data_IF_845746623710
#
_entry.id   IF_845746623710
#
_cell.length_a   1.000
_cell.length_b   1.000
_cell.length_c   1.000
_cell.angle_alpha   90.00
_cell.angle_beta   90.00
_cell.angle_gamma   90.00
#
_symmetry.space_group_name_H-M   'P 1'
#
loop_
_entity.id
_entity.type
_entity.pdbx_description
1 polymer ?
#
# COMPACT_ATOMS: atom_id res chain seq x y z
N UNK A 1 60.93 36.74 -20.14
CA UNK A 1 59.37 35.79 -19.69
C UNK A 1 60.22 34.49 -19.72
N UNK A 2 59.36 34.09 -18.50
CA UNK A 2 58.92 32.84 -19.01
C UNK A 2 57.83 32.83 -17.14
N UNK A 3 56.67 32.19 -17.35
CA UNK A 3 55.85 31.97 -16.49
C UNK A 3 55.93 30.77 -16.03
N UNK A 4 56.20 30.54 -14.46
CA UNK A 4 56.17 29.46 -13.70
C UNK A 4 54.64 29.30 -13.24
N UNK A 5 54.16 28.05 -13.93
CA UNK A 5 52.73 27.86 -13.53
C UNK A 5 52.64 26.89 -12.21
N UNK A 6 51.75 27.47 -11.88
CA UNK A 6 51.09 26.65 -9.97
C UNK A 6 50.21 25.48 -10.55
N UNK A 7 51.11 24.14 -10.29
CA UNK A 7 50.10 23.22 -9.94
C UNK A 7 49.30 23.27 -8.98
N UNK A 8 48.01 23.18 -8.86
CA UNK A 8 47.41 23.05 -7.86
C UNK A 8 46.88 21.66 -7.55
N UNK A 9 47.24 21.02 -6.64
CA UNK A 9 46.95 19.61 -6.47
C UNK A 9 45.26 19.84 -5.61
N UNK A 10 44.34 19.84 -6.54
CA UNK A 10 42.74 19.36 -6.25
C UNK A 10 42.80 18.20 -5.42
N UNK A 11 42.77 18.49 -4.47
CA UNK A 11 42.25 16.98 -3.54
C UNK A 11 40.98 16.68 -4.05
N UNK A 12 40.57 15.56 -4.70
CA UNK A 12 39.54 14.77 -5.17
C UNK A 12 39.26 14.11 -3.75
N UNK A 13 38.43 15.04 -2.59
CA UNK A 13 38.19 14.39 -1.47
C UNK A 13 36.86 13.80 -2.06
N UNK A 14 36.59 12.38 -2.04
CA UNK A 14 35.76 11.45 -2.48
C UNK A 14 35.13 11.60 -1.06
N UNK A 15 34.10 12.24 -0.58
CA UNK A 15 32.80 11.94 0.28
C UNK A 15 32.57 10.72 0.07
N UNK A 16 33.28 9.86 -0.10
CA UNK A 16 32.60 8.33 0.48
C UNK A 16 31.63 8.77 1.53
N UNK A 17 30.26 8.81 1.47
CA UNK A 17 29.02 8.81 2.21
C UNK A 17 29.08 7.20 2.45
N UNK A 18 29.69 6.67 3.61
CA UNK A 18 29.37 5.37 3.64
C UNK A 18 28.21 5.09 3.83
N UNK A 19 27.54 4.43 2.49
CA UNK A 19 25.90 4.24 2.69
C UNK A 19 26.21 3.05 3.86
N UNK A 20 25.38 3.00 5.17
CA UNK A 20 25.25 1.88 5.81
C UNK A 20 24.94 0.69 5.22
N UNK A 21 25.66 -0.26 5.15
CA UNK A 21 25.35 -1.56 4.41
C UNK A 21 24.32 -2.18 5.45
N UNK A 22 22.96 -2.25 4.67
CA UNK A 22 21.71 -3.23 5.53
C UNK A 22 22.31 -4.63 5.46
N UNK A 23 22.68 -5.24 6.11
CA UNK A 23 22.53 -6.75 5.62
C UNK A 23 21.69 -7.41 4.96
N UNK A 24 22.09 -7.89 3.52
CA UNK A 24 21.04 -8.94 2.68
C UNK A 24 20.71 -8.21 2.20
N UNK A 25 21.31 -6.34 1.99
CA UNK A 25 20.34 -5.64 1.00
C UNK A 25 21.36 -5.64 -0.45
N UNK A 26 20.29 -5.46 -1.26
CA UNK A 26 21.27 -5.53 -2.72
C UNK A 26 21.17 -4.05 -3.60
N UNK A 27 21.99 -3.99 -4.43
CA UNK A 27 21.82 -2.23 -5.03
C UNK A 27 20.77 -2.63 -6.25
N UNK A 28 20.17 -1.44 -5.99
CA UNK A 28 18.42 -1.39 -6.54
C UNK A 28 18.54 -0.14 -6.93
N UNK A 29 18.26 -0.07 -8.82
CA UNK A 29 17.44 0.91 -9.65
C UNK A 29 16.35 2.20 -9.27
N UNK A 30 15.50 0.82 -8.38
CA UNK A 30 13.82 0.74 -8.31
C UNK A 30 13.84 1.09 -6.48
N UNK A 31 12.59 1.93 -5.87
CA UNK A 31 12.34 1.95 -4.73
C UNK A 31 11.58 0.45 -4.61
N UNK A 32 10.43 0.40 -4.92
CA UNK A 32 10.05 -1.03 -4.95
C UNK A 32 10.63 -2.04 -5.40
N UNK A 33 10.69 -3.22 -4.59
CA UNK A 33 11.31 -4.70 -4.67
C UNK A 33 10.65 -6.16 -4.60
N UNK A 34 9.08 -5.07 -5.26
CA UNK A 34 8.12 -6.50 -5.77
C UNK A 34 7.29 -5.75 -5.93
N UNK A 35 6.58 -6.33 -6.71
CA UNK A 35 4.63 -6.70 -6.82
C UNK A 35 4.24 -7.64 -6.64
N UNK A 36 2.75 -7.86 -6.24
CA UNK A 36 1.90 -8.52 -5.83
C UNK A 36 0.72 -8.84 -7.01
N UNK A 37 1.04 -9.56 -7.62
CA UNK A 37 -0.67 -10.37 -8.53
C UNK A 37 -1.81 -11.17 -7.77
N UNK A 38 -2.35 -10.13 -7.29
CA UNK A 38 -3.28 -11.10 -6.39
C UNK A 38 -4.08 -11.93 -6.45
N UNK A 39 -3.73 -12.93 -5.48
CA UNK A 39 -5.21 -14.39 -5.63
C UNK A 39 -6.30 -14.54 -4.53
N UNK A 40 -5.55 -13.56 -3.42
CA UNK A 40 -6.44 -14.11 -2.16
C UNK A 40 -6.64 -12.79 -1.03
N UNK A 41 -7.73 -12.53 -0.52
CA UNK A 41 -7.46 -11.52 0.50
C UNK A 41 -7.29 -12.27 1.63
N UNK A 42 -6.84 -11.60 2.55
CA UNK A 42 -7.02 -12.28 4.33
C UNK A 42 -7.13 -10.84 4.75
N UNK A 43 -7.42 -11.76 6.06
CA UNK A 43 -8.14 -10.84 7.18
C UNK A 43 -7.53 -11.10 8.46
N UNK A 44 -7.33 -9.78 9.18
CA UNK A 44 -6.91 -10.19 10.65
C UNK A 44 -8.27 -10.34 11.10
N UNK A 45 -8.29 -10.23 13.02
CA UNK A 45 -9.06 -9.64 14.05
C UNK A 45 -9.44 -8.23 13.48
N UNK A 46 -10.75 -7.98 13.78
CA UNK A 46 -10.86 -6.79 13.53
C UNK A 46 -10.74 -5.89 15.41
N UNK A 47 -9.85 -5.10 15.22
CA UNK A 47 -10.26 -4.02 16.43
C UNK A 47 -10.67 -3.33 17.10
N UNK A 48 -10.70 -3.08 18.51
CA UNK A 48 -11.85 -2.40 19.26
C UNK A 48 -12.04 -1.32 18.78
N UNK A 49 -11.67 -0.74 18.17
CA UNK A 49 -12.06 0.78 17.45
C UNK A 49 -13.21 0.28 15.76
N UNK A 50 -13.44 -1.24 15.69
CA UNK A 50 -14.01 -1.77 14.68
C UNK A 50 -13.27 -1.30 13.34
N UNK A 51 -12.04 -1.47 13.62
CA UNK A 51 -10.99 -1.84 12.07
C UNK A 51 -10.68 -3.26 12.18
N UNK A 52 -10.94 -3.00 10.64
CA UNK A 52 -10.09 -4.75 9.84
C UNK A 52 -9.24 -4.36 9.03
N UNK A 53 -7.86 -5.26 9.95
CA UNK A 53 -7.15 -4.94 8.79
C UNK A 53 -7.02 -6.30 7.82
N UNK A 54 -6.68 -6.03 7.20
CA UNK A 54 -6.22 -6.86 5.21
C UNK A 54 -5.40 -7.00 4.61
N UNK A 55 -4.90 -7.87 4.02
CA UNK A 55 -3.71 -8.07 3.54
C UNK A 55 -4.29 -8.86 1.70
N UNK A 56 -3.83 -8.00 0.59
CA UNK A 56 -3.69 -8.85 -0.44
C UNK A 56 -2.68 -9.71 -0.65
N UNK A 57 -3.01 -11.30 -0.91
CA UNK A 57 -1.52 -11.92 -1.18
C UNK A 57 -1.92 -12.68 -2.44
N UNK A 58 -0.86 -13.26 -3.00
CA UNK A 58 -0.40 -13.81 -4.51
C UNK A 58 0.93 -14.12 -4.96
N UNK A 59 0.85 -14.02 -5.99
CA UNK A 59 2.34 -14.38 -6.70
C UNK A 59 3.56 -13.12 -6.70
N UNK A 60 5.08 -13.21 -6.02
CA UNK A 60 5.51 -11.88 -5.74
C UNK A 60 6.31 -12.22 -6.93
N UNK A 61 5.84 -10.92 -7.72
CA UNK A 61 6.67 -10.31 -9.00
C UNK A 61 7.82 -9.71 -8.88
N UNK A 62 9.12 -9.69 -8.68
CA UNK A 62 10.24 -9.39 -7.87
C UNK A 62 11.29 -9.35 -8.86
N UNK A 63 12.73 -8.90 -8.89
CA UNK A 63 13.91 -8.82 -9.64
C UNK A 63 13.87 -10.00 -10.36
N UNK A 64 14.50 -9.79 -11.32
CA UNK A 64 14.64 -11.42 -12.02
C UNK A 64 13.60 -11.87 -13.03
N UNK A 65 12.27 -11.39 -12.82
CA UNK A 65 11.43 -11.42 -13.33
C UNK A 65 10.98 -10.14 -14.64
N UNK A 66 11.25 -10.60 -16.09
CA UNK A 66 10.55 -9.32 -17.01
C UNK A 66 9.65 -8.43 -16.11
N UNK A 67 8.68 -8.84 -16.11
CA UNK A 67 7.11 -8.08 -15.97
C UNK A 67 7.80 -7.04 -14.73
N UNK A 68 8.30 -7.57 -13.93
CA UNK A 68 9.23 -6.34 -12.42
C UNK A 68 9.52 -5.26 -13.02
N UNK A 69 10.70 -5.60 -14.27
CA UNK A 69 11.10 -4.44 -14.68
C UNK A 69 10.37 -3.55 -15.82
N UNK A 70 9.25 -3.93 -16.41
CA UNK A 70 8.33 -3.51 -17.11
C UNK A 70 7.43 -2.25 -16.04
N UNK A 71 7.36 -2.96 -14.95
CA UNK A 71 6.39 -2.43 -14.15
C UNK A 71 7.11 -1.10 -13.34
N UNK A 72 8.13 -1.47 -13.07
CA UNK A 72 8.89 -0.72 -12.80
C UNK A 72 9.32 0.68 -13.73
N UNK A 73 9.82 -0.14 -15.05
CA UNK A 73 9.64 1.25 -15.95
C UNK A 73 8.53 1.97 -16.50
N UNK A 74 7.45 1.82 -15.94
CA UNK A 74 5.79 2.18 -16.50
C UNK A 74 5.37 2.75 -15.22
N UNK A 75 5.79 3.42 -14.12
CA UNK A 75 5.37 3.83 -13.01
C UNK A 75 6.80 5.19 -12.85
N UNK A 76 7.82 4.94 -13.76
CA UNK A 76 8.93 5.67 -13.26
C UNK A 76 9.64 5.51 -12.05
N UNK A 77 9.77 4.22 -11.37
CA UNK A 77 10.79 3.71 -10.99
C UNK A 77 12.03 3.08 -11.22
N UNK A 78 12.74 3.72 -11.30
CA UNK A 78 14.24 3.74 -12.21
C UNK A 78 15.38 4.10 -12.11
N UNK A 79 15.32 5.11 -11.09
CA UNK A 79 16.70 6.36 -10.99
C UNK A 79 16.67 6.31 -8.94
N UNK A 80 16.05 5.21 -8.55
CA UNK A 80 16.31 5.26 -6.69
C UNK A 80 17.68 4.93 -6.79
N UNK A 81 17.84 3.88 -7.25
CA UNK A 81 20.09 3.77 -6.98
C UNK A 81 20.38 3.45 -5.28
N UNK A 82 19.83 2.39 -4.88
CA UNK A 82 19.46 2.95 -3.34
C UNK A 82 20.39 1.29 -3.09
N UNK A 83 20.84 0.66 -1.96
CA UNK A 83 21.04 -0.55 -1.31
C UNK A 83 19.78 -0.80 -0.64
N UNK A 84 18.92 -2.07 -1.46
CA UNK A 84 17.20 -2.55 -1.04
C UNK A 84 17.11 -3.40 -0.51
N UNK A 85 16.81 -4.37 0.83
CA UNK A 85 16.68 -5.11 0.58
C UNK A 85 15.85 -5.71 -0.03
N UNK A 86 16.03 -7.06 -0.58
CA UNK A 86 14.78 -7.64 -1.25
C UNK A 86 12.87 -8.29 -1.09
N UNK A 87 12.52 -8.13 -1.93
CA UNK A 87 11.03 -8.15 -1.57
C UNK A 87 10.54 -6.68 -0.42
N UNK A 88 11.02 -5.89 0.00
CA UNK A 88 10.73 -5.10 0.37
C UNK A 88 9.99 -3.84 0.05
N UNK A 89 8.95 -2.97 0.47
CA UNK A 89 8.11 -2.08 -0.28
C UNK A 89 7.47 -2.61 -1.53
N UNK A 90 6.38 -3.92 -1.03
CA UNK A 90 5.80 -4.29 -2.12
C UNK A 90 4.47 -3.62 -2.18
N UNK A 91 3.64 -3.60 -3.87
CA UNK A 91 2.63 -3.19 -4.06
C UNK A 91 1.77 -3.91 -5.06
N UNK A 92 0.75 -3.75 -4.74
CA UNK A 92 -0.01 -4.61 -6.14
C UNK A 92 0.40 -4.11 -7.52
N UNK A 93 0.53 -5.34 -8.31
CA UNK A 93 0.72 -5.13 -9.79
C UNK A 93 -0.26 -4.33 -10.72
N UNK A 94 -1.60 -4.64 -10.43
CA UNK A 94 -2.83 -3.89 -10.89
C UNK A 94 -3.42 -2.96 -10.10
N UNK A 95 -4.11 -1.92 -10.61
CA UNK A 95 -4.77 -1.25 -10.14
C UNK A 95 -6.23 -1.37 -10.12
N UNK A 96 -6.56 -1.16 -8.67
CA UNK A 96 -8.13 -1.61 -8.11
C UNK A 96 -8.78 -0.24 -8.42
N UNK A 97 -10.18 -1.20 -9.61
CA UNK A 97 -11.02 -0.36 -9.72
C UNK A 97 -12.26 -0.46 -8.89
N UNK A 98 -12.52 -1.22 -8.34
CA UNK A 98 -13.50 -0.88 -7.06
C UNK A 98 -13.39 -2.63 -6.12
N UNK A 99 -13.76 -1.79 -5.05
CA UNK A 99 -13.95 -2.15 -3.74
C UNK A 99 -15.75 -2.53 -3.09
N UNK A 100 -16.16 -3.89 -2.61
CA UNK A 100 -17.35 -3.69 -1.98
C UNK A 100 -17.13 -4.61 -0.98
N UNK A 101 -17.89 -4.30 -0.23
CA UNK A 101 -18.19 -4.80 1.14
C UNK A 101 -20.08 -5.36 1.29
N UNK A 102 -20.47 -6.14 1.06
CA UNK A 102 -21.70 -6.88 1.44
C UNK A 102 -21.52 -8.12 2.54
N UNK A 103 -22.75 -7.28 3.39
CA UNK A 103 -22.58 -8.39 4.53
C UNK A 103 -23.54 -9.99 4.17
N UNK A 104 -23.24 -10.61 4.77
CA UNK A 104 -23.62 -12.34 4.87
C UNK A 104 -24.62 -12.02 6.18
N UNK A 105 -24.37 -11.50 6.73
CA UNK A 105 -25.61 -11.51 8.00
C UNK A 105 -26.34 -10.16 8.29
N UNK A 106 -27.44 -10.12 8.76
CA UNK A 106 -28.02 -9.12 9.24
C UNK A 106 -26.87 -7.80 10.33
N UNK A 107 -26.60 -7.04 9.82
CA UNK A 107 -25.37 -5.85 10.62
C UNK A 107 -25.71 -5.16 11.25
N UNK A 108 -26.79 -4.44 10.95
CA UNK A 108 -28.30 -3.61 11.68
C UNK A 108 -29.73 -3.28 11.11
N UNK A 109 -30.71 -2.42 11.38
CA UNK A 109 -31.10 -2.35 11.31
C UNK A 109 -31.63 -1.68 9.53
N UNK A 110 -30.40 -1.28 8.73
CA UNK A 110 -30.97 -0.54 7.64
C UNK A 110 -30.15 -1.45 6.78
N UNK A 111 -28.89 -2.51 7.17
CA UNK A 111 -28.12 -3.24 6.10
C UNK A 111 -28.29 -4.94 6.59
N UNK A 112 -29.43 -5.19 6.48
CA UNK A 112 -30.06 -6.90 6.24
C UNK A 112 -29.09 -7.23 5.04
N UNK A 113 -28.90 -8.67 5.66
CA UNK A 113 -28.15 -9.66 4.74
C UNK A 113 -28.43 -9.31 3.15
N UNK A 114 -26.91 -9.17 2.13
CA UNK A 114 -27.53 -9.01 0.87
C UNK A 114 -26.70 -7.86 0.36
N UNK A 115 -26.83 -6.60 1.66
CA UNK A 115 -26.63 -5.70 1.57
C UNK A 115 -25.36 -4.80 1.82
N UNK A 116 -24.96 -4.06 0.78
CA UNK A 116 -23.99 -3.37 0.58
C UNK A 116 -23.47 -2.59 2.30
N UNK A 117 -22.15 -2.50 2.68
CA UNK A 117 -21.96 -1.44 4.06
C UNK A 117 -21.09 -0.71 3.12
N UNK A 118 -21.25 0.19 2.02
CA UNK A 118 -20.72 0.97 1.38
C UNK A 118 -20.15 2.27 1.79
N UNK A 119 -21.67 2.32 2.50
CA UNK A 119 -21.99 4.24 3.29
C UNK A 119 -21.67 3.65 4.40
N UNK A 120 -21.51 2.59 5.04
CA UNK A 120 -20.64 2.54 6.54
C UNK A 120 -19.20 2.18 6.62
N UNK A 121 -18.48 2.58 5.66
CA UNK A 121 -17.33 1.66 5.70
C UNK A 121 -16.57 2.76 5.08
N UNK A 122 -15.60 3.12 5.69
CA UNK A 122 -13.96 3.88 4.59
C UNK A 122 -12.66 3.04 4.62
N UNK A 123 -12.07 2.63 3.94
CA UNK A 123 -11.03 2.35 3.20
C UNK A 123 -9.56 3.43 3.87
N UNK A 124 -8.69 2.94 4.69
CA UNK A 124 -7.64 3.49 5.20
C UNK A 124 -6.18 2.86 4.14
N UNK A 125 -5.59 3.13 3.51
CA UNK A 125 -4.37 2.51 2.63
C UNK A 125 -3.47 3.54 2.13
N UNK A 126 -2.52 3.19 1.36
CA UNK A 126 -1.03 3.65 1.00
C UNK A 126 -0.51 3.61 0.11
N UNK A 127 0.29 4.60 -0.63
CA UNK A 127 0.47 4.21 -1.95
C UNK A 127 2.42 5.15 -2.03
N UNK A 128 2.92 4.44 -2.91
CA UNK A 128 4.60 5.23 -2.48
C UNK A 128 4.60 5.94 -4.00
N UNK A 129 3.25 6.03 -5.00
CA UNK A 129 3.91 6.79 -6.28
C UNK A 129 3.84 8.27 -6.52
N UNK A 130 3.40 9.04 -5.43
CA UNK A 130 3.87 10.36 -5.78
C UNK A 130 5.33 10.63 -5.13
N UNK A 131 6.27 9.77 -3.99
CA UNK A 131 7.10 9.97 -4.18
C UNK A 131 7.95 9.13 -5.02
N UNK A 132 7.44 8.39 -5.96
CA UNK A 132 8.44 7.61 -6.96
C UNK A 132 8.05 8.94 -8.15
N UNK A 133 6.95 10.05 -8.57
CA UNK A 133 6.59 10.94 -9.67
C UNK A 133 7.55 12.10 -8.97
N UNK A 134 7.84 12.42 -7.68
CA UNK A 134 8.98 13.68 -6.99
C UNK A 134 10.34 13.20 -7.30
N UNK A 135 10.38 11.96 -8.21
CA UNK A 135 11.67 11.78 -8.46
C UNK A 135 12.77 11.29 -7.04
N UNK A 136 12.19 10.73 -5.80
CA UNK A 136 12.06 10.20 -4.90
C UNK A 136 12.72 11.62 -3.99
N UNK A 137 12.17 12.38 -3.81
CA UNK A 137 12.26 13.91 -2.95
C UNK A 137 11.19 14.44 -1.74
N UNK A 138 9.83 13.82 -2.39
CA UNK A 138 9.06 14.69 -1.71
C UNK A 138 8.29 13.66 -0.90
N UNK A 139 7.75 13.37 0.46
CA UNK A 139 7.42 13.06 1.81
C UNK A 139 6.07 13.09 1.90
N UNK A 140 5.44 12.48 2.35
CA UNK A 140 3.91 12.89 3.11
C UNK A 140 4.20 13.54 4.34
N UNK A 141 3.43 14.76 4.13
CA UNK A 141 3.51 15.52 5.02
C UNK A 141 2.88 15.03 6.72
N UNK A 142 3.71 16.01 7.67
CA UNK A 142 3.43 15.22 8.95
C UNK A 142 2.40 15.20 9.60
N UNK A 143 1.39 16.66 9.16
CA UNK A 143 0.22 17.00 9.07
C UNK A 143 -0.96 16.18 8.34
N UNK A 144 -0.82 15.10 7.50
CA UNK A 144 -1.71 14.50 6.96
C UNK A 144 -2.00 13.40 8.00
N UNK A 145 -3.27 13.63 8.01
CA UNK A 145 -4.16 13.24 9.25
C UNK A 145 -4.66 11.70 9.26
N UNK A 146 -4.12 11.14 8.95
CA UNK A 146 -3.99 9.39 8.71
C UNK A 146 -2.90 9.21 9.69
N UNK A 147 -3.61 8.63 10.47
CA UNK A 147 -2.63 7.75 11.66
C UNK A 147 -1.61 6.97 11.10
N UNK A 148 -0.29 7.23 11.54
CA UNK A 148 1.05 6.68 11.25
C UNK A 148 0.98 5.16 11.24
N UNK A 149 0.14 4.27 11.84
CA UNK A 149 -0.14 2.79 11.68
C UNK A 149 -0.28 2.52 10.33
N UNK A 150 -0.89 2.99 9.29
CA UNK A 150 -1.44 3.05 8.13
C UNK A 150 0.07 2.56 7.05
N UNK A 151 0.54 3.48 7.20
CA UNK A 151 2.09 3.22 5.97
C UNK A 151 2.91 2.09 6.38
N UNK A 152 3.75 1.02 5.72
CA UNK A 152 4.89 0.47 5.64
C UNK A 152 6.41 1.54 6.26
N UNK A 153 6.08 2.63 5.62
CA UNK A 153 7.15 3.58 5.66
C UNK A 153 6.74 5.13 5.37
N UNK A 154 8.12 5.94 5.74
CA UNK A 154 7.36 7.17 5.52
C UNK A 154 7.58 8.18 3.91
N UNK A 155 7.42 6.78 2.61
CA UNK A 155 7.78 7.16 1.56
C UNK A 155 6.48 7.21 1.24
N UNK A 156 5.59 6.44 1.89
CA UNK A 156 4.05 5.81 1.42
C UNK A 156 2.88 6.91 1.66
N UNK A 157 2.55 7.80 0.86
CA UNK A 157 1.41 8.78 1.06
C UNK A 157 -0.01 7.99 1.56
N UNK A 158 -0.15 8.12 2.93
CA UNK A 158 -1.14 7.49 3.10
C UNK A 158 -2.90 8.21 2.74
N UNK A 159 -3.71 7.50 2.35
CA UNK A 159 -5.29 8.08 1.95
C UNK A 159 -6.19 7.21 2.24
N UNK A 160 -7.37 8.33 2.83
CA UNK A 160 -8.40 7.56 3.35
C UNK A 160 -9.63 7.91 2.63
N UNK A 161 -10.70 6.77 1.80
CA UNK A 161 -11.92 6.83 1.45
C UNK A 161 -12.77 6.19 2.06
N UNK A 162 -14.31 6.78 1.49
CA UNK A 162 -15.81 6.19 1.79
C UNK A 162 -14.99 5.11 0.46
N UNK A 163 -15.76 4.08 0.95
CA UNK A 163 -16.41 3.10 -0.20
C UNK A 163 -17.22 3.37 -1.22
N UNK A 164 -18.02 4.04 -0.62
CA UNK A 164 -19.18 4.75 -1.92
C UNK A 164 -18.61 5.68 -2.73
N UNK A 165 -17.65 6.45 -1.97
CA UNK A 165 -16.84 7.59 -3.46
C UNK A 165 -15.51 6.72 -4.10
N UNK A 166 -15.34 5.70 -3.91
CA UNK A 166 -14.08 4.94 -4.37
C UNK A 166 -14.01 5.18 -6.06
N UNK A 167 -13.61 5.76 -6.83
CA UNK A 167 -13.33 6.06 -7.95
C UNK A 167 -12.88 4.75 -8.43
N UNK A 168 -12.86 4.02 -10.11
CA UNK A 168 -11.57 3.12 -10.04
C UNK A 168 -10.17 3.69 -10.71
N UNK A 169 -9.79 4.60 -10.51
CA UNK A 169 -8.50 5.10 -11.33
C UNK A 169 -7.72 5.54 -10.28
N UNK A 170 -8.27 5.24 -8.80
CA UNK A 170 -7.29 5.97 -7.78
C UNK A 170 -6.35 5.16 -7.03
N UNK A 171 -6.54 4.12 -6.67
CA UNK A 171 -6.19 3.13 -6.10
C UNK A 171 -4.56 2.35 -6.78
N UNK A 172 -3.81 3.26 -7.18
CA UNK A 172 -2.64 2.92 -7.96
C UNK A 172 -1.11 2.33 -7.13
N UNK A 173 -0.71 1.33 -7.74
CA UNK A 173 0.65 0.96 -6.54
C UNK A 173 0.35 0.94 -5.12
N UNK A 174 -1.10 0.49 -4.95
CA UNK A 174 -1.90 0.25 -3.52
C UNK A 174 -0.30 -0.83 -2.65
N UNK A 175 -0.30 -0.47 -1.86
CA UNK A 175 0.41 -0.85 -0.47
C UNK A 175 -0.25 -2.29 0.09
N UNK A 176 0.21 -3.67 -0.25
CA UNK A 176 -0.49 -4.79 -0.03
C UNK A 176 -1.11 -5.46 0.90
N UNK A 177 -1.55 -4.15 2.31
CA UNK A 177 -2.02 -4.25 3.05
C UNK A 177 -2.73 -2.82 3.23
N UNK A 178 -4.28 -2.82 3.92
CA UNK A 178 -4.91 -1.71 4.20
C UNK A 178 -5.75 -1.93 5.48
N UNK A 179 -6.47 -1.38 6.04
CA UNK A 179 -7.60 -1.30 7.14
C UNK A 179 -9.09 -0.76 6.40
N UNK A 180 -9.95 -1.38 7.25
CA UNK A 180 -11.29 -0.76 6.95
C UNK A 180 -11.74 -0.65 7.66
N UNK A 181 -12.29 0.63 8.28
CA UNK A 181 -12.81 1.29 9.34
C UNK A 181 -14.49 1.09 9.53
N UNK A 182 -15.17 0.36 10.22
CA UNK A 182 -16.65 0.59 10.34
C UNK A 182 -17.33 1.62 10.54
N UNK A 183 -18.36 2.64 10.45
CA UNK A 183 -18.09 3.53 10.89
C UNK A 183 -19.65 3.76 11.49
N UNK A 184 -20.11 2.34 12.35
CA UNK A 184 -21.38 1.70 12.41
C UNK A 184 -20.82 -0.04 13.12
N UNK A 185 -21.40 0.20 14.39
CA UNK A 185 -21.57 -0.69 15.38
C UNK A 185 -22.64 -1.91 14.61
N UNK A 186 -21.97 -3.52 14.51
CA UNK A 186 -23.35 -4.09 14.29
C UNK A 186 -24.11 -4.63 15.87
N UNK A 187 -25.34 -5.03 15.01
CA UNK A 187 -26.26 -5.67 16.19
C UNK A 187 -25.37 -6.47 17.30
N UNK A 188 -25.15 -7.95 15.78
CA UNK A 188 -24.62 -8.82 16.89
C UNK A 188 -22.90 -9.02 16.71
N UNK A 189 -22.02 -9.26 17.49
CA UNK A 189 -20.87 -9.22 17.41
C UNK A 189 -20.24 -10.37 16.41
N UNK A 190 -20.85 -11.31 16.43
CA UNK A 190 -20.49 -12.26 15.07
C UNK A 190 -20.70 -11.66 13.43
N UNK A 191 -20.42 -11.60 12.81
CA UNK A 191 -20.58 -10.89 11.40
C UNK A 191 -19.81 -11.90 10.56
N UNK A 192 -20.73 -12.03 9.08
CA UNK A 192 -20.03 -12.79 7.91
C UNK A 192 -20.46 -11.86 6.95
N UNK A 193 -18.76 -11.32 5.96
CA UNK A 193 -19.21 -10.09 5.51
C UNK A 193 -18.32 -10.41 4.32
N UNK A 194 -18.59 -10.34 2.83
CA UNK A 194 -18.05 -10.52 1.68
C UNK A 194 -17.26 -9.24 1.09
N UNK A 195 -15.81 -9.65 1.33
CA UNK A 195 -14.96 -8.69 0.60
C UNK A 195 -14.25 -8.68 -0.80
N UNK A 196 -15.02 -7.81 -1.71
CA UNK A 196 -15.20 -7.99 -3.00
C UNK A 196 -14.01 -6.87 -3.71
N UNK A 197 -13.17 -7.42 -4.64
CA UNK A 197 -12.13 -6.54 -5.48
C UNK A 197 -12.15 -6.45 -6.94
N UNK A 198 -12.23 -5.42 -7.55
CA UNK A 198 -12.16 -5.74 -9.13
C UNK A 198 -10.88 -5.19 -9.49
N UNK A 199 -9.42 -5.25 -10.60
CA UNK A 199 -8.91 -4.69 -10.38
C UNK A 199 -9.00 -4.04 -12.32
N UNK A 200 -8.02 -3.38 -12.62
CA UNK A 200 -8.55 -3.14 -14.62
C UNK A 200 -7.85 -4.14 -15.54
N UNK A 201 -7.15 -4.88 -15.06
CA UNK A 201 -6.77 -6.26 -16.07
C UNK A 201 -7.79 -7.06 -15.93
N UNK A 202 -9.18 -6.91 -15.25
CA UNK A 202 -10.37 -7.39 -15.58
C UNK A 202 -10.66 -8.36 -14.33
N UNK A 203 -9.05 -8.69 -13.30
CA UNK A 203 -9.34 -9.62 -12.49
C UNK A 203 -10.68 -9.43 -11.39
N UNK A 204 -11.49 -10.33 -10.60
CA UNK A 204 -12.26 -10.24 -9.63
C UNK A 204 -12.35 -11.32 -8.31
N UNK A 205 -11.71 -11.14 -7.53
CA UNK A 205 -11.37 -11.48 -6.38
C UNK A 205 -12.17 -11.02 -5.08
N UNK A 206 -12.95 -12.03 -4.47
CA UNK A 206 -13.51 -12.48 -3.48
C UNK A 206 -13.69 -13.17 -2.20
N UNK A 207 -13.17 -12.48 -0.98
CA UNK A 207 -13.65 -13.17 0.33
C UNK A 207 -14.24 -13.15 1.46
N UNK A 208 -15.13 -14.34 1.87
CA UNK A 208 -15.70 -13.75 2.87
C UNK A 208 -15.31 -13.97 4.35
N UNK A 209 -15.08 -12.73 4.96
CA UNK A 209 -14.37 -12.83 6.09
C UNK A 209 -15.97 -12.99 7.63
N UNK A 210 -15.11 -13.81 8.52
CA UNK A 210 -15.58 -13.96 9.97
C UNK A 210 -15.25 -13.32 10.45
N UNK A 211 -15.89 -12.07 11.16
CA UNK A 211 -15.23 -11.01 11.84
C UNK A 211 -15.88 -10.93 13.52
N UNK A 212 -15.57 -10.85 14.26
CA UNK A 212 -15.93 -10.72 15.45
C UNK A 212 -16.19 -9.38 15.91
N UNK A 213 -17.38 -8.38 16.36
CA UNK A 213 -16.44 -6.98 16.69
C UNK A 213 -16.55 -7.14 18.34
N UNK A 214 -16.13 -6.17 18.97
CA UNK A 214 -16.14 -6.53 20.50
C UNK A 214 -17.22 -5.57 21.08
N UNK A 215 -18.15 -6.31 21.36
CA UNK A 215 -19.62 -5.56 22.01
C UNK A 215 -19.18 -4.08 23.02
N UNK A 216 -19.93 -2.94 22.01
CA UNK A 216 -20.11 -2.03 22.94
C UNK A 216 -20.16 -1.97 24.53
N UNK A 217 -19.16 -1.60 25.07
CA UNK A 217 -19.67 -1.26 26.70
C UNK A 217 -20.71 -0.55 26.84
N UNK A 218 -21.39 -1.00 27.30
CA UNK A 218 -23.32 -0.30 27.91
C UNK A 218 -22.29 1.28 29.02
#
# INVERSE_FOLDING_TARGET
MKKIYILLLSLLTLCSCEEQKITGALFSKSFLQGFIDIKEIVSGNISNNDELYFMFQGENIARGNPLYDELCTKYGDVSYNRYMVPFSNPCLVDTITSLDLICNTDFDNNHKKGSSLNDIAILYYSSPLEFIKSGYKEYPKTEDTTPAPYRPSKEYYPYSKSFSDLKGEELILLYQMGYIKFLVHPLQSRQSITFKVQTKSGKTISTDFELNFTPTKK
#
